data_IF_231650486910
#
_entry.id   IF_231650486910
#
_cell.length_a   1.000
_cell.length_b   1.000
_cell.length_c   1.000
_cell.angle_alpha   90.00
_cell.angle_beta   90.00
_cell.angle_gamma   90.00
#
_symmetry.space_group_name_H-M   'P 1'
#
loop_
_entity.id
_entity.type
_entity.pdbx_description
1 polymer ?
#
# COMPACT_ATOMS: atom_id res chain seq x y z
N UNK A 1 10.35 23.63 4.81
CA UNK A 1 9.48 22.97 5.37
C UNK A 1 8.23 22.57 5.31
N UNK A 2 7.92 21.14 4.97
CA UNK A 2 6.56 20.75 4.32
C UNK A 2 5.30 21.14 5.23
N UNK A 3 4.45 21.57 4.83
CA UNK A 3 3.01 21.53 5.70
C UNK A 3 2.62 20.38 6.45
N UNK A 4 2.99 19.51 6.33
CA UNK A 4 3.25 18.00 7.45
C UNK A 4 4.37 18.50 8.29
N UNK A 5 5.33 18.96 8.05
CA UNK A 5 6.29 18.84 9.08
C UNK A 5 6.20 19.84 10.37
N UNK A 6 5.49 20.97 9.82
CA UNK A 6 4.68 22.27 10.30
C UNK A 6 3.46 21.87 11.35
N UNK A 7 2.64 20.64 10.71
CA UNK A 7 1.76 20.48 11.67
C UNK A 7 2.46 19.55 12.43
N UNK A 8 3.08 18.43 12.10
CA UNK A 8 3.94 17.90 13.28
C UNK A 8 4.72 18.52 14.18
N UNK A 9 5.30 19.81 13.91
CA UNK A 9 6.27 20.62 14.73
C UNK A 9 5.07 21.36 15.51
N UNK A 10 4.02 21.41 15.16
CA UNK A 10 3.26 22.62 16.00
C UNK A 10 1.85 21.60 16.62
N UNK A 11 1.90 20.69 16.21
CA UNK A 11 1.05 20.10 17.44
C UNK A 11 -0.46 19.84 17.23
N UNK A 12 -0.88 21.01 15.67
CA UNK A 12 -1.85 21.44 15.56
C UNK A 12 -2.21 21.24 14.25
N UNK A 13 -2.97 19.96 14.05
CA UNK A 13 -3.31 19.82 12.74
C UNK A 13 -3.86 18.34 12.47
N UNK A 14 -4.97 17.97 12.18
CA UNK A 14 -5.53 16.54 12.09
C UNK A 14 -5.06 15.82 10.71
N UNK A 15 -4.24 15.02 10.70
CA UNK A 15 -3.72 14.40 9.17
C UNK A 15 -4.64 13.35 9.20
N UNK A 16 -5.47 13.38 8.12
CA UNK A 16 -6.11 12.36 6.99
C UNK A 16 -5.52 11.47 6.13
N UNK A 17 -5.24 10.00 6.73
CA UNK A 17 -4.72 8.74 5.95
C UNK A 17 -6.12 7.94 5.20
N UNK A 18 -4.83 8.35 3.70
CA UNK A 18 -5.99 7.16 3.16
C UNK A 18 -5.38 5.90 2.43
N UNK A 19 -6.30 5.40 1.90
CA UNK A 19 -5.37 4.17 1.50
C UNK A 19 -6.68 3.37 0.47
N UNK A 20 -6.01 3.41 -0.84
CA UNK A 20 -6.26 3.21 -1.94
C UNK A 20 -6.19 1.54 -2.71
N UNK A 21 -6.56 0.33 -2.33
CA UNK A 21 -5.95 -0.61 -2.99
C UNK A 21 -6.71 -1.58 -4.10
N UNK A 22 -6.08 -1.87 -4.79
CA UNK A 22 -6.61 -2.50 -6.03
C UNK A 22 -5.67 -3.69 -6.61
N UNK A 23 -6.18 -4.49 -7.12
CA UNK A 23 -5.71 -5.22 -8.37
C UNK A 23 -4.59 -4.91 -9.62
N UNK A 24 -3.77 -5.49 -9.58
CA UNK A 24 -2.87 -4.61 -11.21
C UNK A 24 -4.02 -5.02 -12.16
N UNK A 25 -4.14 -4.05 -12.47
CA UNK A 25 -4.98 -4.24 -14.06
C UNK A 25 -6.38 -4.03 -13.81
N UNK A 26 -6.44 -4.11 -12.55
CA UNK A 26 -8.38 -3.93 -12.05
C UNK A 26 -8.98 -3.12 -12.06
N UNK A 27 -10.10 -3.19 -12.54
CA UNK A 27 -10.82 -1.85 -12.50
C UNK A 27 -11.52 -1.23 -10.88
N UNK A 28 -11.86 -2.64 -10.04
CA UNK A 28 -12.23 -2.13 -8.66
C UNK A 28 -11.38 -1.63 -7.82
N UNK A 29 -11.30 -0.40 -7.15
CA UNK A 29 -10.25 0.07 -5.73
C UNK A 29 -11.54 -0.01 -4.76
N UNK A 30 -10.79 -0.41 -3.71
CA UNK A 30 -11.07 -0.60 -2.05
C UNK A 30 -10.76 1.15 -2.00
N UNK A 31 -11.30 1.58 -0.98
CA UNK A 31 -10.95 2.95 -0.57
C UNK A 31 -11.52 3.35 0.59
N UNK A 32 -10.83 3.45 1.77
CA UNK A 32 -10.47 3.79 3.49
C UNK A 32 -9.85 4.58 3.42
N UNK A 33 -10.34 5.59 4.24
CA UNK A 33 -9.98 6.94 5.30
C UNK A 33 -9.77 6.11 6.61
N UNK A 34 -8.88 7.34 7.64
CA UNK A 34 -8.43 6.69 8.76
C UNK A 34 -9.62 7.57 9.25
N UNK A 35 -9.93 7.25 10.91
CA UNK A 35 -10.77 8.23 11.25
C UNK A 35 -12.28 7.81 11.63
N UNK A 36 -13.40 8.24 11.71
CA UNK A 36 -14.80 8.17 11.95
C UNK A 36 -15.85 8.51 11.02
N UNK A 37 -15.37 9.58 10.27
CA UNK A 37 -16.06 10.26 9.07
C UNK A 37 -15.77 9.36 7.32
N UNK A 38 -16.66 9.45 6.50
CA UNK A 38 -16.12 9.14 5.30
C UNK A 38 -15.80 10.76 4.56
N UNK A 39 -14.65 10.28 3.91
CA UNK A 39 -14.13 11.75 3.15
C UNK A 39 -13.50 11.79 1.54
N UNK A 40 -13.82 12.69 1.49
CA UNK A 40 -13.98 13.40 0.17
C UNK A 40 -12.56 13.77 -0.34
N UNK A 41 -11.45 13.21 -0.83
CA UNK A 41 -9.99 13.31 -1.51
C UNK A 41 -10.15 13.65 -2.73
N UNK A 42 -9.51 14.81 -3.04
CA UNK A 42 -8.79 14.53 -4.62
C UNK A 42 -7.56 14.12 -4.39
N UNK A 43 -6.99 12.85 -5.65
CA UNK A 43 -5.98 12.49 -5.65
C UNK A 43 -4.92 12.86 -7.15
N UNK A 44 -3.46 12.90 -6.54
CA UNK A 44 -2.93 13.52 -7.78
C UNK A 44 -2.84 13.27 -9.10
N UNK A 45 -4.10 12.35 -9.43
CA UNK A 45 -4.78 12.60 -10.30
C UNK A 45 -5.40 13.30 -10.67
N UNK A 46 -5.89 14.10 -10.02
CA UNK A 46 -6.65 15.00 -10.22
C UNK A 46 -8.54 14.40 -9.89
N UNK A 47 -9.05 12.67 -9.46
CA UNK A 47 -9.84 12.28 -9.77
C UNK A 47 -10.13 12.46 -8.16
N UNK A 48 -11.56 13.17 -7.54
CA UNK A 48 -12.11 12.92 -6.74
C UNK A 48 -12.87 11.78 -6.10
N UNK A 49 -12.17 11.25 -5.08
CA UNK A 49 -12.68 10.00 -4.82
C UNK A 49 -13.29 9.98 -3.07
N UNK A 50 -14.36 9.45 -3.15
CA UNK A 50 -15.23 9.02 -1.56
C UNK A 50 -13.91 7.90 -0.84
N UNK A 51 -13.47 7.86 -0.04
CA UNK A 51 -13.24 7.00 0.94
C UNK A 51 -13.92 6.62 2.33
N UNK A 52 -14.06 5.72 2.33
CA UNK A 52 -14.91 5.09 3.23
C UNK A 52 -13.71 4.72 4.71
N UNK A 53 -14.39 5.52 5.96
CA UNK A 53 -14.25 5.65 7.09
C UNK A 53 -13.80 3.98 7.94
N UNK A 54 -13.04 3.78 8.00
CA UNK A 54 -12.65 2.20 8.97
C UNK A 54 -11.37 2.47 10.14
N UNK A 55 -11.40 2.04 11.25
CA UNK A 55 -10.49 1.63 11.96
C UNK A 55 -9.45 0.86 11.45
N UNK A 56 -8.16 1.86 11.17
CA UNK A 56 -7.12 1.66 10.91
C UNK A 56 -5.95 1.83 11.46
N UNK A 57 -4.46 1.03 11.92
CA UNK A 57 -3.48 1.44 12.50
C UNK A 57 -2.09 1.50 11.43
N UNK A 58 -1.34 2.03 11.48
CA UNK A 58 -0.35 2.30 10.63
C UNK A 58 1.40 2.50 10.73
N UNK A 59 2.00 1.78 10.58
CA UNK A 59 3.53 1.86 10.84
C UNK A 59 3.80 2.57 9.18
N UNK A 60 3.96 3.85 9.19
CA UNK A 60 4.84 4.65 8.39
C UNK A 60 6.40 3.88 7.87
N UNK A 61 6.62 3.70 6.83
CA UNK A 61 7.82 3.60 6.24
C UNK A 61 8.88 4.18 6.72
N UNK A 62 9.78 3.69 7.52
CA UNK A 62 11.01 4.34 8.02
C UNK A 62 12.00 5.05 7.29
N UNK A 63 12.56 5.97 6.59
CA UNK A 63 13.47 6.79 5.70
C UNK A 63 14.91 6.11 6.73
N UNK A 64 15.35 5.19 6.75
CA UNK A 64 16.87 4.39 7.16
C UNK A 64 17.46 4.03 5.86
N UNK A 65 18.63 3.94 6.64
CA UNK A 65 19.74 3.12 5.55
C UNK A 65 19.59 1.34 5.38
N UNK A 66 18.80 0.71 6.16
CA UNK A 66 18.23 -0.04 5.66
C UNK A 66 17.03 -0.30 4.25
N UNK A 67 17.69 -1.37 3.64
CA UNK A 67 17.04 -0.88 2.00
C UNK A 67 15.34 -1.79 2.08
N UNK A 68 14.63 -1.78 3.51
CA UNK A 68 13.68 -2.43 3.72
C UNK A 68 12.86 -1.26 3.43
N UNK A 69 12.19 -0.52 3.11
CA UNK A 69 11.12 0.66 3.22
C UNK A 69 9.76 -0.27 3.24
N UNK A 70 9.15 -0.47 4.16
CA UNK A 70 7.97 -1.27 4.38
C UNK A 70 6.80 -0.44 5.33
N UNK A 71 5.64 -0.58 4.82
CA UNK A 71 4.68 0.32 5.56
C UNK A 71 4.02 -0.59 5.87
N UNK A 72 3.01 -0.89 7.06
CA UNK A 72 2.48 -2.10 7.70
C UNK A 72 0.93 -0.98 7.68
N UNK A 73 -0.28 -1.94 7.41
CA UNK A 73 -1.43 -1.76 7.58
C UNK A 73 -2.15 -2.29 8.71
N UNK A 74 -2.87 -2.10 9.99
CA UNK A 74 -3.85 -2.85 10.83
C UNK A 74 -5.37 -2.15 10.33
N UNK A 75 -6.01 -3.18 9.56
CA UNK A 75 -7.26 -2.79 9.04
C UNK A 75 -8.20 -3.85 9.72
N UNK A 76 -9.48 -2.95 9.96
CA UNK A 76 -10.77 -3.66 10.68
C UNK A 76 -10.95 -5.11 9.36
N UNK A 77 -11.08 -6.02 10.37
CA UNK A 77 -11.56 -7.37 9.31
C UNK A 77 -12.97 -7.81 10.21
N UNK A 78 -13.42 -7.43 10.70
CA UNK A 78 -14.93 -7.70 11.67
C UNK A 78 -15.29 -8.43 10.36
N UNK A 79 -15.84 -7.34 9.27
CA UNK A 79 -16.55 -8.48 7.97
C UNK A 79 -16.15 -9.21 6.98
N UNK A 80 -14.41 -9.40 7.56
CA UNK A 80 -13.79 -10.24 6.56
C UNK A 80 -13.39 -10.00 5.16
N UNK A 81 -14.10 -8.24 4.74
CA UNK A 81 -13.99 -7.94 3.27
C UNK A 81 -12.35 -7.83 3.00
N UNK A 82 -11.78 -7.15 3.68
CA UNK A 82 -10.36 -6.99 4.04
C UNK A 82 -9.36 -8.24 3.16
N UNK A 83 -9.99 -9.86 4.47
CA UNK A 83 -9.40 -10.91 3.70
C UNK A 83 -9.73 -11.39 2.48
N UNK A 84 -11.33 -11.83 2.11
CA UNK A 84 -11.38 -11.91 0.83
C UNK A 84 -11.40 -11.11 -0.10
N UNK A 85 -11.00 -10.30 -0.19
CA UNK A 85 -10.67 -9.03 -1.72
C UNK A 85 -9.02 -9.87 -1.68
N UNK A 86 -7.88 -9.86 -0.40
CA UNK A 86 -6.41 -9.68 -0.71
C UNK A 86 -6.10 -11.33 -1.13
N UNK A 87 -7.24 -12.53 -0.35
CA UNK A 87 -7.20 -14.10 -0.82
C UNK A 87 -7.47 -14.20 -1.87
N UNK A 88 -8.49 -13.02 -2.30
CA UNK A 88 -8.87 -13.60 -3.97
C UNK A 88 -7.79 -12.84 -5.11
N UNK A 89 -7.35 -11.85 -4.59
CA UNK A 89 -6.13 -11.34 -5.51
C UNK A 89 -4.94 -12.20 -5.67
N UNK A 90 -4.61 -13.02 -4.62
CA UNK A 90 -3.37 -14.08 -4.40
C UNK A 90 -3.94 -15.12 -5.02
N UNK A 91 -5.29 -15.74 -5.41
CA UNK A 91 -5.55 -17.08 -5.83
C UNK A 91 -5.67 -16.84 -7.10
N UNK A 92 -5.66 -15.45 -7.68
CA UNK A 92 -5.50 -15.12 -9.66
C UNK A 92 -3.83 -14.94 -9.33
N UNK A 93 -2.89 -15.24 -8.85
CA UNK A 93 -1.57 -15.11 -9.27
C UNK A 93 -1.55 -13.49 -9.24
N UNK A 94 -2.33 -12.38 -8.81
CA UNK A 94 -2.19 -11.10 -9.61
C UNK A 94 -1.66 -10.13 -8.12
N UNK A 95 -0.78 -9.19 -8.86
CA UNK A 95 0.25 -8.66 -7.82
C UNK A 95 -1.51 -7.37 -7.62
N UNK A 96 -1.24 -7.30 -6.01
CA UNK A 96 -2.26 -5.95 -5.37
C UNK A 96 -1.25 -5.20 -5.02
N UNK A 97 -1.78 -3.98 -5.47
CA UNK A 97 -1.56 -2.27 -5.46
C UNK A 97 -1.81 -1.82 -4.48
N UNK A 98 -1.02 -1.26 -3.01
CA UNK A 98 -1.98 -0.05 -2.28
C UNK A 98 -1.14 0.95 -2.80
N UNK A 99 -1.56 1.91 -2.57
CA UNK A 99 -1.31 3.38 -2.73
C UNK A 99 -1.61 4.25 -1.71
N UNK A 100 -1.16 4.55 -0.74
CA UNK A 100 -0.86 5.59 0.10
C UNK A 100 -1.21 6.40 0.26
N UNK A 101 -1.95 7.66 1.03
CA UNK A 101 -2.02 9.28 0.79
C UNK A 101 -1.85 9.80 2.38
N UNK A 102 -1.68 10.79 2.39
CA UNK A 102 -1.75 11.46 3.27
C UNK A 102 -2.15 13.11 3.55
N UNK A 103 -2.89 13.24 3.54
CA UNK A 103 -3.82 14.74 3.71
C UNK A 103 -3.38 15.52 4.82
N UNK A 104 -3.91 17.02 4.74
CA UNK A 104 -4.58 17.55 6.14
C UNK A 104 -5.52 17.85 6.20
N UNK A 105 -6.13 17.31 7.62
CA UNK A 105 -7.73 17.45 7.68
C UNK A 105 -8.30 19.05 6.89
N UNK A 106 -7.71 20.06 7.23
CA UNK A 106 -7.97 21.73 6.81
C UNK A 106 -7.96 21.65 5.25
N UNK A 107 -7.22 20.95 4.34
CA UNK A 107 -7.09 21.06 2.89
C UNK A 107 -7.08 19.30 2.67
N UNK A 108 -8.15 18.80 1.90
CA UNK A 108 -8.37 17.49 1.25
C UNK A 108 -8.11 17.53 -0.24
N UNK A 109 -7.44 18.48 -0.94
CA UNK A 109 -7.34 18.77 -2.22
C UNK A 109 -6.22 18.30 -2.97
N UNK A 110 -5.30 18.14 -2.19
CA UNK A 110 -3.75 17.47 -2.35
C UNK A 110 -2.89 16.42 -1.80
N UNK A 111 -2.61 15.34 -1.95
CA UNK A 111 -2.11 14.95 -0.91
C UNK A 111 -0.60 15.22 -0.54
N UNK A 112 -0.28 15.59 0.66
CA UNK A 112 0.92 15.90 1.23
C UNK A 112 2.38 14.43 1.02
N UNK A 113 1.70 13.82 1.61
CA UNK A 113 2.61 12.50 1.04
C UNK A 113 1.99 11.48 0.55
N UNK A 114 2.41 11.06 -0.34
CA UNK A 114 2.07 9.70 -1.24
C UNK A 114 3.03 8.35 -1.89
N UNK A 115 2.63 7.01 -1.05
CA UNK A 115 3.55 6.06 -1.22
C UNK A 115 2.79 4.71 -2.46
N UNK A 116 3.17 4.50 -3.32
CA UNK A 116 2.63 3.00 -3.86
C UNK A 116 3.32 2.36 -4.31
N UNK A 117 2.80 1.17 -3.28
CA UNK A 117 3.85 0.02 -3.33
C UNK A 117 3.09 -1.64 -3.80
N UNK A 118 3.75 -2.38 -3.30
CA UNK A 118 3.15 -3.63 -3.63
C UNK A 118 2.81 -4.00 -2.31
N UNK A 119 1.83 -5.28 -1.86
CA UNK A 119 1.28 -5.83 -1.22
C UNK A 119 2.76 -7.31 -0.60
N UNK A 120 3.17 -7.14 -0.11
CA UNK A 120 4.34 -8.17 0.11
C UNK A 120 4.30 -9.59 1.28
N UNK A 121 3.00 -8.98 2.05
CA UNK A 121 2.62 -10.42 2.86
C UNK A 121 1.32 -9.81 3.69
N UNK A 122 0.31 -10.73 3.82
CA UNK A 122 -0.51 -10.55 4.64
C UNK A 122 -0.59 -11.51 6.45
N UNK A 123 -0.75 -11.10 7.35
CA UNK A 123 -1.58 -11.79 8.40
C UNK A 123 -2.67 -11.50 8.77
N UNK A 124 -3.69 -12.15 9.61
CA UNK A 124 -5.03 -12.50 10.22
C UNK A 124 -4.28 -12.75 11.83
N UNK A 125 -5.05 -11.90 12.20
CA UNK A 125 -4.94 -12.19 13.68
C UNK A 125 -6.63 -11.38 14.19
N UNK A 126 -7.50 -12.31 14.67
CA UNK A 126 -8.68 -12.56 14.98
C UNK A 126 -9.53 -11.41 14.09
N UNK A 127 -9.63 -10.19 15.00
CA UNK A 127 -10.56 -9.03 13.85
C UNK A 127 -9.92 -8.13 12.92
N UNK A 128 -8.24 -8.50 13.19
CA UNK A 128 -7.81 -7.40 12.21
C UNK A 128 -6.70 -8.14 10.95
N UNK A 129 -6.94 -7.28 10.06
CA UNK A 129 -6.16 -7.78 9.11
C UNK A 129 -4.60 -6.73 8.83
N UNK A 130 -3.84 -7.48 8.94
CA UNK A 130 -2.56 -6.52 9.36
C UNK A 130 -1.58 -7.00 7.56
N UNK A 131 -1.87 -5.82 6.83
CA UNK A 131 -1.06 -5.69 5.33
C UNK A 131 -0.12 -5.05 5.69
N UNK A 132 1.27 -6.05 4.85
CA UNK A 132 2.62 -5.54 4.87
C UNK A 132 3.06 -5.34 3.27
N UNK A 133 2.91 -3.72 3.05
CA UNK A 133 3.51 -3.52 1.77
C UNK A 133 4.80 -2.74 1.32
N UNK A 134 5.53 -3.41 0.65
CA UNK A 134 6.68 -3.01 0.36
C UNK A 134 6.72 -1.82 -1.16
N UNK A 135 7.97 -1.44 -1.17
CA UNK A 135 8.46 -0.75 -2.26
C UNK A 135 9.00 -2.08 -3.29
N UNK A 136 9.25 -2.14 -4.49
CA UNK A 136 10.04 -3.11 -5.39
C UNK A 136 11.55 -3.40 -4.90
N UNK A 137 11.69 -4.57 -4.22
CA UNK A 137 12.87 -4.95 -3.86
C UNK A 137 13.86 -5.57 -4.85
N UNK A 138 14.44 -4.43 -5.44
CA UNK A 138 15.62 -3.93 -6.27
C UNK A 138 16.59 -5.12 -5.41
N UNK A 139 17.20 -5.37 -4.35
CA UNK A 139 18.07 -6.14 -4.17
C UNK A 139 18.09 -7.56 -4.23
N UNK A 140 16.95 -8.26 -3.74
CA UNK A 140 16.88 -9.41 -3.56
C UNK A 140 16.25 -9.59 -5.59
N UNK A 141 15.85 -8.74 -6.37
CA UNK A 141 15.77 -9.08 -8.04
C UNK A 141 16.57 -9.76 -8.37
N UNK A 142 16.97 -11.38 -9.22
CA UNK A 142 17.77 -11.55 -9.69
C UNK A 142 18.26 -10.80 -10.59
N UNK A 143 19.35 -10.27 -10.92
CA UNK A 143 20.07 -9.89 -11.93
C UNK A 143 19.95 -10.20 -13.24
N UNK A 144 19.78 -11.90 -13.41
CA UNK A 144 19.97 -12.26 -14.25
C UNK A 144 18.21 -12.65 -14.68
N UNK A 145 17.44 -11.84 -15.38
CA UNK A 145 16.13 -12.32 -15.72
C UNK A 145 15.65 -13.63 -16.72
N UNK A 146 16.85 -14.14 -17.51
CA UNK A 146 16.88 -15.52 -18.15
C UNK A 146 17.68 -16.45 -16.98
N UNK A 147 17.22 -17.15 -16.75
CA UNK A 147 18.16 -18.20 -16.13
C UNK A 147 18.26 -19.35 -17.38
N UNK A 148 19.54 -19.36 -17.66
CA UNK A 148 19.82 -20.53 -18.80
C UNK A 148 19.45 -21.71 -17.93
N UNK A 149 18.84 -22.34 -18.67
CA UNK A 149 18.34 -23.60 -18.24
C UNK A 149 18.59 -24.60 -19.81
N UNK A 150 18.50 -26.07 -19.26
CA UNK A 150 19.38 -26.93 -20.50
C UNK A 150 18.29 -27.12 -21.12
N UNK A 151 16.67 -26.30 -21.05
CA UNK A 151 15.13 -26.33 -21.91
C UNK A 151 15.88 -25.14 -23.06
N UNK A 152 16.79 -24.07 -22.45
CA UNK A 152 16.46 -22.92 -23.35
C UNK A 152 18.10 -22.88 -23.85
N UNK A 153 18.89 -23.49 -23.33
CA UNK A 153 20.23 -23.82 -24.10
C UNK A 153 21.04 -24.96 -23.32
N UNK A 154 20.78 -25.72 -24.60
CA UNK A 154 20.80 -27.46 -24.59
C UNK A 154 22.10 -27.66 -24.56
N UNK A 155 23.04 -26.93 -25.07
CA UNK A 155 24.79 -26.79 -25.00
C UNK A 155 25.03 -26.79 -23.33
N UNK A 156 24.20 -26.36 -22.49
CA UNK A 156 24.27 -26.85 -20.67
C UNK A 156 24.46 -28.29 -19.94
N UNK A 157 23.91 -29.31 -21.41
CA UNK A 157 24.02 -30.81 -20.73
C UNK A 157 24.96 -31.36 -21.22
N UNK A 158 25.77 -31.15 -21.89
CA UNK A 158 27.45 -31.44 -22.43
C UNK A 158 28.49 -30.59 -22.06
N UNK A 159 28.68 -30.01 -20.34
CA UNK A 159 29.45 -29.41 -20.06
C UNK A 159 29.73 -29.68 -18.60
#
# INVERSE_FOLDING_TARGET
>A
MSLIEECYASGRGELVDTIEARKEGGTVSHLYCSGWEDRVCTTEDGRTLTFIAMAMDLALPKNDNSAFQNLVLGLDNVAGEVQEVVEEAKAADDRFIIIFRRYLAEDLSFPQERYRMTLLSREYEGNVAKLTAGFYDLLNTNGLRTILTTSIAPGLAYI
#
